data_IF_828860564164
#
_entry.id   IF_828860564164
#
_cell.length_a   1.000
_cell.length_b   1.000
_cell.length_c   1.000
_cell.angle_alpha   90.00
_cell.angle_beta   90.00
_cell.angle_gamma   90.00
#
_symmetry.space_group_name_H-M   'P 1'
#
loop_
_entity.id
_entity.type
_entity.pdbx_description
1 polymer ?
#
# COMPACT_ATOMS: atom_id res chain seq x y z
N UNK A 1 8.39 11.21 43.64
CA UNK A 1 7.98 10.64 43.03
C UNK A 1 8.97 11.33 41.87
N UNK A 2 9.90 11.14 40.80
CA UNK A 2 10.24 10.67 39.87
C UNK A 2 9.68 10.55 38.67
N UNK A 3 8.84 11.52 38.10
CA UNK A 3 8.01 11.49 36.63
C UNK A 3 8.61 10.61 35.98
N UNK A 4 7.88 9.60 35.41
CA UNK A 4 8.34 8.23 34.70
C UNK A 4 8.62 9.16 33.52
N UNK A 5 9.74 8.79 32.83
CA UNK A 5 10.51 9.43 31.48
C UNK A 5 9.45 9.03 30.53
N UNK A 6 8.60 9.87 29.91
CA UNK A 6 7.08 9.41 28.89
C UNK A 6 7.20 9.87 28.10
N UNK A 7 6.91 9.56 26.87
CA UNK A 7 6.73 10.52 25.19
C UNK A 7 5.50 10.17 24.72
N UNK A 8 4.66 10.89 23.81
CA UNK A 8 3.17 11.26 23.27
C UNK A 8 3.26 10.11 22.40
N UNK A 9 2.36 9.30 22.17
CA UNK A 9 2.14 8.82 21.06
C UNK A 9 0.87 8.43 21.01
N UNK A 10 0.73 9.12 19.50
CA UNK A 10 -0.63 9.71 18.71
C UNK A 10 -1.00 8.50 17.27
N UNK A 11 -1.98 8.06 17.33
CA UNK A 11 -2.49 7.56 16.10
C UNK A 11 -3.85 8.01 16.07
N UNK A 12 -3.98 8.62 14.41
CA UNK A 12 -4.70 9.93 13.97
C UNK A 12 -5.09 9.22 12.48
N UNK A 13 -5.99 9.68 12.34
CA UNK A 13 -6.47 8.99 10.55
C UNK A 13 -6.64 10.77 10.08
N UNK A 14 -6.63 10.12 8.54
CA UNK A 14 -6.32 11.65 7.73
C UNK A 14 -7.22 12.86 7.51
N UNK A 15 -8.68 12.57 8.03
CA UNK A 15 -9.24 13.99 8.43
C UNK A 15 -9.39 14.74 9.67
N UNK A 16 -8.64 13.53 10.90
CA UNK A 16 -8.61 13.92 12.31
C UNK A 16 -9.61 13.53 12.60
N UNK A 17 -10.55 13.45 12.48
CA UNK A 17 -11.75 12.74 13.31
C UNK A 17 -11.62 11.96 14.41
N UNK A 18 -10.64 11.28 14.39
CA UNK A 18 -10.10 10.10 15.70
C UNK A 18 -9.01 10.07 15.22
N UNK A 19 -8.82 10.73 16.64
CA UNK A 19 -6.89 10.80 17.68
C UNK A 19 -7.33 9.98 18.69
N UNK A 20 -5.81 9.40 19.06
CA UNK A 20 -5.93 8.34 19.96
C UNK A 20 -4.43 9.01 20.47
N UNK A 21 -4.21 9.64 22.02
CA UNK A 21 -2.94 9.63 22.09
C UNK A 21 -3.14 8.79 23.79
N UNK A 22 -1.21 8.49 23.63
CA UNK A 22 -0.98 7.50 24.84
C UNK A 22 0.37 8.18 25.45
N UNK A 23 0.68 8.27 26.74
CA UNK A 23 2.18 8.29 26.98
C UNK A 23 2.73 6.84 27.49
N UNK A 24 3.65 6.42 26.96
CA UNK A 24 4.54 5.65 26.85
C UNK A 24 5.95 5.33 27.25
N UNK A 25 6.34 4.75 28.31
CA UNK A 25 7.77 5.04 28.98
C UNK A 25 8.66 5.11 27.86
N UNK A 26 10.01 5.75 28.00
CA UNK A 26 11.05 5.81 27.16
C UNK A 26 11.65 3.82 27.28
N UNK A 27 11.10 3.13 28.11
CA UNK A 27 11.86 1.84 28.60
C UNK A 27 10.83 0.71 27.46
N UNK A 28 10.11 1.13 26.86
CA UNK A 28 9.15 0.54 26.33
C UNK A 28 9.93 1.21 24.41
N UNK A 29 10.41 1.71 24.65
CA UNK A 29 10.84 1.70 22.75
C UNK A 29 12.09 1.54 22.23
N UNK A 30 12.18 0.36 21.11
CA UNK A 30 10.98 1.13 19.90
C UNK A 30 9.98 -0.13 20.51
N UNK A 31 8.63 0.21 19.76
CA UNK A 31 7.43 -0.49 20.00
C UNK A 31 8.05 -1.43 18.73
N UNK A 32 8.14 -3.10 19.08
CA UNK A 32 8.07 -3.90 18.01
C UNK A 32 7.06 -3.91 17.43
N UNK A 33 7.04 -4.09 15.92
CA UNK A 33 6.25 -3.89 14.82
C UNK A 33 6.23 -5.40 14.19
N UNK A 34 5.55 -5.56 13.63
CA UNK A 34 5.14 -6.76 12.39
C UNK A 34 4.64 -6.45 10.94
N UNK A 35 5.09 -6.79 9.77
CA UNK A 35 4.67 -6.69 8.64
C UNK A 35 3.99 -8.32 8.60
N UNK A 36 2.78 -7.90 7.74
CA UNK A 36 1.79 -9.09 7.35
C UNK A 36 1.73 -8.60 5.97
N UNK A 37 2.17 -9.70 4.70
CA UNK A 37 2.57 -10.15 3.71
C UNK A 37 1.24 -10.73 2.89
N UNK A 38 0.42 -11.33 4.06
CA UNK A 38 -1.02 -11.88 3.27
C UNK A 38 -1.57 -11.27 2.18
N UNK A 39 -2.42 -12.07 1.32
CA UNK A 39 -3.27 -11.47 0.13
C UNK A 39 -4.33 -10.40 1.07
N UNK A 40 -5.05 -11.18 2.51
CA UNK A 40 -5.92 -10.82 3.29
C UNK A 40 -5.81 -9.09 3.51
N UNK A 41 -4.43 -9.35 3.85
CA UNK A 41 -3.74 -8.08 4.71
C UNK A 41 -3.72 -7.11 3.26
N UNK A 42 -3.67 -6.93 2.23
CA UNK A 42 -2.94 -6.75 0.89
C UNK A 42 -4.17 -5.95 0.14
N UNK A 43 -5.05 -7.05 -0.12
CA UNK A 43 -6.71 -6.53 -0.28
C UNK A 43 -7.74 -5.74 0.62
N UNK A 44 -7.37 -5.70 2.44
CA UNK A 44 -7.80 -4.97 3.01
C UNK A 44 -7.40 -3.83 3.11
N UNK A 45 -6.69 -3.56 2.59
CA UNK A 45 -5.48 -1.97 3.13
C UNK A 45 -5.42 -1.52 1.47
N UNK A 46 -4.93 -1.53 0.84
CA UNK A 46 -4.68 -1.66 -0.65
C UNK A 46 -3.39 -1.83 -1.03
N UNK A 47 -2.66 -1.69 0.57
CA UNK A 47 -0.83 -1.41 0.43
C UNK A 47 -0.51 -3.01 0.20
N UNK A 48 0.94 -3.03 0.04
CA UNK A 48 1.71 -4.78 -0.43
C UNK A 48 1.30 -5.24 0.93
N UNK A 49 1.54 -4.76 2.48
CA UNK A 49 1.62 -5.35 3.17
C UNK A 49 0.66 -4.64 4.59
N UNK A 50 0.17 -5.03 5.69
CA UNK A 50 0.01 -4.51 6.54
C UNK A 50 1.24 -4.64 8.08
N UNK A 51 1.01 -3.05 8.19
CA UNK A 51 2.78 -3.25 9.31
C UNK A 51 1.43 -3.11 10.33
N UNK A 52 2.11 -3.38 12.04
CA UNK A 52 1.21 -3.23 13.24
C UNK A 52 2.24 -3.27 14.43
N UNK A 53 1.89 -2.57 15.61
CA UNK A 53 2.41 -2.55 17.01
C UNK A 53 1.07 -2.67 18.13
N UNK A 54 1.68 -3.06 19.04
CA UNK A 54 0.67 -3.13 20.21
C UNK A 54 0.19 -1.80 21.04
N UNK A 55 -1.60 -1.64 20.62
CA UNK A 55 -1.76 -0.48 21.53
C UNK A 55 -1.55 -0.41 22.40
N UNK A 56 -1.02 0.81 23.35
CA UNK A 56 0.03 0.35 24.51
C UNK A 56 -0.80 1.66 25.33
N UNK A 57 -1.85 2.34 25.04
CA UNK A 57 -3.04 3.15 25.30
C UNK A 57 -4.48 2.47 25.86
N UNK A 58 -5.45 3.19 26.33
CA UNK A 58 -6.53 2.63 27.19
C UNK A 58 -7.16 2.15 25.86
N UNK A 59 -7.72 0.65 25.14
CA UNK A 59 -8.72 -0.17 24.66
C UNK A 59 -9.77 0.81 24.70
N UNK A 60 -10.11 1.08 25.59
CA UNK A 60 -11.59 1.00 25.99
C UNK A 60 -12.05 2.62 25.33
N UNK A 61 -11.41 3.65 24.73
CA UNK A 61 -11.73 4.79 24.45
C UNK A 61 -11.69 4.37 22.98
N UNK A 62 -10.65 3.50 22.09
CA UNK A 62 -10.44 3.20 21.19
C UNK A 62 -11.87 2.02 20.45
N UNK A 63 -12.35 1.37 21.39
CA UNK A 63 -13.20 0.28 21.13
C UNK A 63 -14.89 0.82 21.64
N UNK A 64 -15.22 1.80 22.02
CA UNK A 64 -16.23 2.90 21.86
C UNK A 64 -16.28 4.15 21.54
N UNK A 65 -15.30 4.09 20.28
CA UNK A 65 -15.17 5.57 19.33
C UNK A 65 -16.10 4.78 18.20
N UNK A 66 -16.56 5.63 17.84
CA UNK A 66 -17.84 5.83 16.41
C UNK A 66 -16.85 5.43 15.23
N UNK A 67 -16.13 4.03 15.21
CA UNK A 67 -15.88 3.84 13.98
C UNK A 67 -16.32 2.69 13.32
N UNK A 68 -15.73 2.56 12.04
CA UNK A 68 -16.53 1.57 11.32
C UNK A 68 -16.08 0.62 11.93
N UNK A 69 -16.34 -0.98 11.97
CA UNK A 69 -16.27 -2.30 12.27
C UNK A 69 -15.98 -2.77 11.34
N UNK A 70 -15.22 -3.85 10.43
CA UNK A 70 -15.41 -4.47 9.56
C UNK A 70 -14.34 -5.61 10.60
N UNK A 71 -15.68 -6.86 9.95
CA UNK A 71 -15.09 -8.40 10.36
C UNK A 71 -13.93 -8.96 9.23
N UNK A 72 -12.55 -9.14 9.70
CA UNK A 72 -11.43 -9.36 8.44
C UNK A 72 -11.43 -10.79 8.68
N UNK A 73 -11.57 -11.65 10.20
CA UNK A 73 -11.35 -13.28 10.02
C UNK A 73 -12.56 -13.50 11.34
N UNK A 74 -12.85 -14.62 11.51
CA UNK A 74 -13.10 -15.01 12.79
C UNK A 74 -12.47 -14.86 14.08
N UNK A 75 -11.33 -13.78 14.26
CA UNK A 75 -10.35 -13.82 15.05
C UNK A 75 -10.21 -12.00 15.11
N UNK A 76 -10.51 -11.44 14.33
CA UNK A 76 -10.35 -10.11 14.10
C UNK A 76 -11.03 -9.03 13.13
N UNK A 77 -10.88 -7.79 13.50
CA UNK A 77 -11.74 -6.69 13.53
C UNK A 77 -10.90 -5.66 12.75
N UNK A 78 -11.47 -5.12 11.95
CA UNK A 78 -10.23 -4.10 11.34
C UNK A 78 -11.32 -2.73 12.04
N UNK A 79 -11.07 -1.87 12.55
CA UNK A 79 -11.31 -0.44 12.72
C UNK A 79 -10.84 0.96 12.23
N UNK A 80 -11.72 1.22 11.20
CA UNK A 80 -11.13 2.42 10.34
C UNK A 80 -12.36 3.41 10.92
N UNK A 81 -11.96 4.89 10.00
CA UNK A 81 -12.69 5.75 9.86
C UNK A 81 -13.79 5.96 9.24
N UNK A 82 -15.11 6.21 9.93
CA UNK A 82 -15.94 5.99 9.10
C UNK A 82 -16.33 7.25 7.54
N UNK A 83 -15.21 8.47 7.41
CA UNK A 83 -15.17 9.35 7.05
C UNK A 83 -14.26 8.96 6.05
N UNK A 84 -13.09 9.30 6.38
CA UNK A 84 -11.88 9.17 5.02
C UNK A 84 -11.02 7.78 5.39
N UNK A 85 -11.97 6.70 5.73
CA UNK A 85 -11.66 5.34 5.60
C UNK A 85 -10.45 4.90 6.11
N UNK A 86 -9.20 5.92 6.84
CA UNK A 86 -8.30 5.24 7.49
C UNK A 86 -8.34 3.73 8.50
N UNK A 87 -7.64 2.71 7.56
CA UNK A 87 -7.87 1.32 9.18
C UNK A 87 -6.64 1.98 10.01
N UNK A 88 -7.16 2.00 10.86
CA UNK A 88 -6.48 2.68 12.19
C UNK A 88 -5.67 1.35 12.99
N UNK A 89 -6.82 0.81 13.12
CA UNK A 89 -6.89 -0.70 14.29
C UNK A 89 -7.29 -1.84 14.14
N UNK A 90 -6.34 -3.02 14.56
CA UNK A 90 -6.73 -4.44 14.14
C UNK A 90 -7.38 -4.99 15.86
N UNK A 91 -8.40 -4.91 16.19
CA UNK A 91 -9.27 -5.33 17.11
C UNK A 91 -9.50 -7.04 17.36
N UNK A 92 -9.04 -7.78 18.17
CA UNK A 92 -9.00 -9.11 17.87
C UNK A 92 -8.56 -10.32 19.25
N UNK A 93 -8.35 -11.36 19.67
CA UNK A 93 -8.51 -12.40 20.38
C UNK A 93 -6.88 -13.01 20.19
N UNK A 94 -5.86 -13.07 20.74
CA UNK A 94 -5.04 -14.16 20.59
C UNK A 94 -5.92 -15.29 20.46
N UNK A 95 -4.61 -16.35 20.66
CA UNK A 95 -4.93 -17.67 20.86
C UNK A 95 -5.25 -18.44 22.26
N UNK A 96 -4.72 -17.33 22.96
CA UNK A 96 -5.25 -17.66 24.63
C UNK A 96 -7.06 -17.22 24.84
N UNK A 97 -7.28 -16.80 24.09
CA UNK A 97 -8.62 -15.87 23.99
C UNK A 97 -8.55 -14.37 25.03
N UNK A 98 -6.96 -13.90 25.12
CA UNK A 98 -6.96 -12.54 25.30
C UNK A 98 -6.99 -11.11 24.24
N UNK A 99 -7.56 -10.50 24.70
CA UNK A 99 -8.16 -9.23 24.00
C UNK A 99 -6.83 -8.58 23.49
N UNK A 100 -6.78 -8.28 22.38
CA UNK A 100 -5.70 -7.62 21.79
C UNK A 100 -6.07 -6.37 20.90
N UNK A 101 -5.14 -5.35 21.02
CA UNK A 101 -5.51 -3.92 20.30
C UNK A 101 -4.24 -3.90 19.66
N UNK A 102 -3.79 -3.59 17.86
CA UNK A 102 -2.92 -3.53 17.25
C UNK A 102 -3.15 -2.27 16.25
N UNK A 103 -2.20 -1.09 16.11
CA UNK A 103 -2.56 0.29 15.89
C UNK A 103 -1.56 0.07 14.29
N UNK A 104 -2.13 0.19 13.28
CA UNK A 104 -1.52 0.19 12.35
C UNK A 104 -0.27 1.53 12.22
N UNK A 105 0.88 1.26 11.82
CA UNK A 105 1.91 2.01 11.91
C UNK A 105 2.02 3.32 10.92
N UNK A 106 1.42 2.98 9.95
CA UNK A 106 0.88 4.41 9.11
C UNK A 106 0.49 5.51 9.32
N UNK A 107 -0.89 5.46 10.52
CA UNK A 107 -1.67 5.88 11.35
C UNK A 107 -0.46 7.04 12.40
N UNK A 108 0.71 6.56 13.10
CA UNK A 108 1.71 7.15 13.95
C UNK A 108 1.96 8.31 13.55
N UNK A 109 1.82 9.08 14.01
CA UNK A 109 2.41 10.46 13.80
C UNK A 109 4.09 10.32 13.72
N UNK A 110 4.55 11.32 13.18
CA UNK A 110 6.24 11.08 13.10
C UNK A 110 6.80 11.52 13.78
N UNK A 111 6.50 12.76 14.32
CA UNK A 111 7.23 13.42 15.44
C UNK A 111 7.17 12.63 16.96
N UNK A 112 6.44 11.32 16.88
CA UNK A 112 6.27 11.11 18.45
C UNK A 112 7.49 10.70 19.23
N UNK A 113 8.41 10.04 18.46
CA UNK A 113 10.20 10.01 19.41
C UNK A 113 10.50 8.95 18.39
N UNK A 114 11.88 9.57 18.58
CA UNK A 114 13.11 9.14 17.59
C UNK A 114 13.00 7.63 17.57
N UNK A 115 13.50 6.73 16.68
CA UNK A 115 13.03 5.13 16.91
C UNK A 115 11.77 4.38 17.26
N UNK A 116 10.39 4.71 16.87
CA UNK A 116 9.68 5.08 17.79
C UNK A 116 9.34 3.05 17.52
N UNK A 117 9.38 3.16 16.34
CA UNK A 117 9.07 1.22 15.88
C UNK A 117 10.11 0.61 15.19
N UNK A 118 9.99 -0.78 15.79
CA UNK A 118 11.23 -1.81 15.45
C UNK A 118 10.66 -2.99 14.62
N UNK A 119 10.77 -3.42 13.52
CA UNK A 119 9.98 -4.51 12.62
C UNK A 119 10.77 -5.67 13.11
N UNK A 120 10.14 -6.61 13.57
CA UNK A 120 11.02 -7.71 14.36
C UNK A 120 10.32 -9.09 13.29
N UNK A 121 9.31 -8.83 12.65
CA UNK A 121 8.43 -10.30 12.16
C UNK A 121 8.32 -9.30 10.88
N UNK A 122 8.48 -10.42 9.40
CA UNK A 122 7.61 -10.76 8.41
C UNK A 122 7.02 -11.63 8.35
N UNK A 123 5.34 -11.91 8.13
CA UNK A 123 4.65 -12.72 8.55
C UNK A 123 3.80 -13.29 7.24
N UNK A 124 3.65 -14.27 7.03
CA UNK A 124 2.80 -15.11 5.16
C UNK A 124 3.71 -14.09 4.21
N UNK A 125 4.57 -14.26 3.88
CA UNK A 125 5.85 -13.70 3.10
C UNK A 125 5.48 -15.10 1.79
N UNK A 126 5.41 -16.09 2.46
CA UNK A 126 4.78 -16.98 1.36
C UNK A 126 3.73 -17.07 0.20
N UNK A 127 2.49 -15.98 0.92
CA UNK A 127 1.69 -15.82 0.09
C UNK A 127 1.89 -14.66 -1.45
N UNK A 128 2.99 -14.01 -1.08
CA UNK A 128 3.65 -13.18 -2.71
C UNK A 128 3.51 -13.78 -3.50
N UNK A 129 4.22 -14.57 -3.55
CA UNK A 129 4.71 -15.74 -4.16
C UNK A 129 6.14 -15.31 -4.59
N UNK A 130 6.04 -13.74 -4.82
CA UNK A 130 7.28 -13.30 -5.40
C UNK A 130 8.31 -12.02 -4.57
N UNK A 131 8.11 -12.90 -3.03
CA UNK A 131 8.57 -11.77 -1.87
C UNK A 131 7.79 -10.63 -1.74
N UNK A 132 7.38 -9.87 -2.62
CA UNK A 132 6.34 -8.46 -2.31
C UNK A 132 7.27 -7.46 -1.89
N UNK A 133 6.63 -6.75 -0.78
CA UNK A 133 7.92 -5.94 -0.16
C UNK A 133 8.88 -5.68 0.85
N UNK A 134 8.64 -7.74 1.26
CA UNK A 134 9.82 -7.85 2.12
C UNK A 134 10.84 -7.76 1.40
N UNK A 135 10.86 -7.51 0.61
CA UNK A 135 13.02 -7.41 -0.51
C UNK A 135 13.25 -6.33 -0.24
N UNK A 136 12.47 -5.10 -0.11
CA UNK A 136 13.04 -3.78 0.32
C UNK A 136 12.95 -3.58 1.83
N UNK A 137 12.54 -4.26 2.46
CA UNK A 137 12.23 -4.33 4.11
C UNK A 137 13.18 -5.35 4.65
N UNK A 138 13.98 -5.84 3.82
CA UNK A 138 15.40 -6.67 4.82
C UNK A 138 15.74 -5.97 5.82
N UNK A 139 16.08 -4.78 5.65
CA UNK A 139 16.93 -3.40 6.79
C UNK A 139 16.44 -2.69 7.34
N UNK A 140 14.96 -2.67 7.91
CA UNK A 140 14.16 -1.95 8.01
C UNK A 140 14.68 -0.90 8.84
N UNK A 141 15.54 -1.24 9.94
CA UNK A 141 15.58 -1.06 11.57
C UNK A 141 16.91 -0.10 11.55
N UNK A 142 16.96 1.02 12.40
CA UNK A 142 18.41 1.94 12.23
C UNK A 142 19.35 1.15 12.82
N UNK A 143 18.98 0.27 14.01
CA UNK A 143 19.98 -0.71 14.29
C UNK A 143 20.46 -1.80 13.93
N UNK A 144 20.46 -1.40 11.95
CA UNK A 144 20.77 -2.63 11.14
C UNK A 144 19.78 -4.24 11.70
N UNK A 145 19.35 -4.36 12.57
CA UNK A 145 18.74 -5.87 13.08
C UNK A 145 18.02 -6.01 11.87
N UNK A 146 17.67 -7.37 11.55
CA UNK A 146 16.95 -7.74 10.12
C UNK A 146 15.80 -8.52 10.93
N UNK A 147 14.39 -8.38 10.50
CA UNK A 147 13.38 -8.73 10.91
C UNK A 147 13.31 -10.78 10.10
N UNK A 148 12.82 -11.57 11.04
CA UNK A 148 12.86 -12.71 10.50
C UNK A 148 11.23 -12.81 9.95
N UNK A 149 12.12 -14.21 8.48
CA UNK A 149 10.43 -13.86 7.50
C UNK A 149 9.87 -15.41 7.94
N UNK A 150 8.40 -15.35 7.44
CA UNK A 150 7.71 -16.38 7.64
C UNK A 150 7.09 -17.24 6.60
N UNK A 151 7.13 -17.95 6.03
CA UNK A 151 6.40 -18.55 4.90
C UNK A 151 4.62 -18.11 5.27
N UNK A 152 3.97 -18.36 6.44
CA UNK A 152 2.69 -17.91 7.14
C UNK A 152 3.13 -17.21 8.58
N UNK A 153 2.37 -18.33 9.34
CA UNK A 153 2.47 -17.60 11.00
C UNK A 153 4.01 -17.59 11.51
N UNK A 154 4.07 -16.48 12.49
CA UNK A 154 5.46 -16.96 13.25
C UNK A 154 5.19 -17.60 14.10
N UNK A 155 6.80 -18.54 14.10
CA UNK A 155 6.68 -19.98 14.78
C UNK A 155 5.79 -20.68 14.99
N UNK A 156 5.06 -21.02 13.70
CA UNK A 156 4.23 -22.12 13.51
C UNK A 156 4.72 -21.95 12.13
N UNK A 157 5.21 -21.97 11.49
CA UNK A 157 5.72 -22.07 9.90
C UNK A 157 7.04 -22.04 9.70
N UNK A 158 7.68 -22.33 8.48
CA UNK A 158 8.97 -22.48 8.19
C UNK A 158 9.39 -20.87 8.32
N UNK A 159 10.53 -20.70 8.80
CA UNK A 159 11.56 -19.29 8.26
C UNK A 159 12.28 -19.48 7.13
N UNK A 160 11.90 -18.28 6.25
CA UNK A 160 12.47 -18.43 4.87
C UNK A 160 13.54 -17.82 5.32
N UNK A 161 14.32 -17.98 3.99
CA UNK A 161 15.90 -17.17 3.81
C UNK A 161 15.69 -16.00 3.54
N UNK A 162 16.67 -14.92 3.90
CA UNK A 162 16.74 -13.64 3.74
C UNK A 162 16.60 -13.26 1.89
N UNK A 163 16.45 -13.75 0.96
CA UNK A 163 16.87 -13.91 -0.17
C UNK A 163 15.63 -14.76 -0.46
N UNK A 164 14.93 -15.26 -0.24
CA UNK A 164 13.63 -15.66 -0.75
C UNK A 164 12.46 -15.21 -1.38
N UNK A 165 12.31 -15.07 -2.74
CA UNK A 165 12.49 -16.68 -3.34
C UNK A 165 13.84 -16.56 -4.00
N UNK A 166 14.50 -16.43 -3.97
CA UNK A 166 15.41 -16.06 -4.94
C UNK A 166 15.61 -15.58 -6.33
N UNK A 167 16.89 -15.32 -6.70
CA UNK A 167 16.81 -14.13 -7.89
C UNK A 167 16.62 -14.65 -9.05
N UNK A 168 16.86 -15.89 -9.22
CA UNK A 168 16.50 -16.48 -10.59
C UNK A 168 15.32 -17.10 -10.95
N UNK A 169 14.01 -17.18 -9.75
CA UNK A 169 12.80 -17.78 -10.41
C UNK A 169 11.96 -16.50 -10.48
N UNK A 170 12.62 -15.34 -10.38
CA UNK A 170 12.39 -13.92 -10.34
C UNK A 170 12.40 -13.55 -12.00
N UNK A 171 13.68 -13.56 -12.62
CA UNK A 171 14.05 -13.63 -13.79
C UNK A 171 12.98 -14.50 -15.06
N UNK A 172 13.44 -15.78 -14.45
CA UNK A 172 12.04 -16.21 -15.26
C UNK A 172 10.50 -16.26 -15.93
N UNK A 173 9.93 -14.90 -14.74
CA UNK A 173 8.88 -15.16 -14.05
C UNK A 173 8.55 -13.34 -15.28
N UNK A 174 10.07 -12.51 -14.86
CA UNK A 174 10.01 -11.58 -15.60
C UNK A 174 9.58 -11.26 -17.14
N UNK A 175 9.91 -11.69 -18.12
CA UNK A 175 10.04 -12.14 -19.34
C UNK A 175 8.83 -13.21 -20.12
N UNK A 176 7.34 -13.50 -19.22
CA UNK A 176 6.46 -14.05 -19.53
C UNK A 176 5.88 -12.76 -19.99
N UNK A 177 5.04 -12.87 -21.12
CA UNK A 177 3.59 -12.09 -21.34
C UNK A 177 2.98 -12.21 -20.31
N UNK A 178 2.60 -11.34 -19.89
CA UNK A 178 1.41 -11.61 -18.10
C UNK A 178 0.00 -11.29 -18.72
N UNK A 179 -1.11 -11.55 -18.16
CA UNK A 179 -2.73 -12.14 -18.80
C UNK A 179 -2.41 -10.16 -19.29
N UNK A 180 -3.72 -10.35 -20.49
CA UNK A 180 -3.74 -9.20 -20.88
C UNK A 180 -4.68 -8.53 -19.49
N UNK A 181 -5.54 -8.23 -18.44
CA UNK A 181 -5.99 -8.12 -17.40
C UNK A 181 -5.61 -8.61 -16.17
N UNK A 182 -5.29 -7.99 -15.05
CA UNK A 182 -5.56 -8.58 -13.94
C UNK A 182 -6.83 -7.66 -13.11
N UNK A 183 -7.58 -8.90 -12.33
CA UNK A 183 -8.41 -8.72 -11.54
C UNK A 183 -7.75 -7.72 -10.23
N UNK A 184 -8.53 -6.43 -9.97
CA UNK A 184 -8.21 -5.71 -8.58
C UNK A 184 -10.03 -5.82 -7.66
N UNK A 185 -9.52 -6.49 -6.90
CA UNK A 185 -10.36 -6.66 -5.86
C UNK A 185 -9.90 -6.06 -3.89
N UNK A 186 -10.95 -5.65 -3.45
CA UNK A 186 -10.57 -5.64 -2.30
C UNK A 186 -11.10 -6.82 -1.24
N UNK A 187 -10.90 -6.88 -0.08
CA UNK A 187 -11.13 -8.17 0.90
C UNK A 187 -12.45 -8.83 0.58
N UNK A 188 -13.50 -8.06 1.07
CA UNK A 188 -14.53 -8.20 0.73
C UNK A 188 -15.53 -8.43 -0.71
N UNK A 189 -14.57 -8.68 -1.40
CA UNK A 189 -15.20 -8.13 -2.78
C UNK A 189 -16.15 -7.18 -3.55
N UNK A 190 -16.70 -6.21 -2.82
CA UNK A 190 -17.45 -5.46 -3.05
C UNK A 190 -17.06 -3.78 -3.55
N UNK A 191 -15.53 -4.28 -3.86
CA UNK A 191 -14.59 -3.37 -5.18
C UNK A 191 -14.31 -4.37 -6.12
N UNK A 192 -14.93 -4.87 -6.98
CA UNK A 192 -14.29 -5.92 -8.13
C UNK A 192 -14.68 -4.91 -9.01
N UNK A 193 -13.24 -5.21 -9.71
CA UNK A 193 -12.87 -4.26 -11.36
C UNK A 193 -11.62 -4.85 -11.71
N UNK A 194 -10.81 -4.65 -12.71
CA UNK A 194 -9.91 -5.19 -13.74
C UNK A 194 -9.20 -4.11 -14.12
N UNK A 195 -8.01 -4.38 -14.26
CA UNK A 195 -6.66 -3.43 -15.22
C UNK A 195 -6.53 -4.11 -16.24
N UNK A 196 -6.56 -3.43 -17.52
CA UNK A 196 -5.98 -3.88 -18.41
C UNK A 196 -4.69 -2.96 -18.55
N UNK A 197 -3.97 -3.65 -19.95
CA UNK A 197 -2.80 -3.62 -20.02
C UNK A 197 -2.66 -2.38 -20.91
N UNK A 198 -3.50 -2.16 -22.20
CA UNK A 198 -3.62 -1.31 -23.14
C UNK A 198 -2.04 -1.35 -23.73
N UNK A 199 -1.77 -2.45 -24.18
CA UNK A 199 -0.76 -2.66 -25.16
C UNK A 199 -0.71 -1.76 -26.29
N UNK A 200 -2.07 -2.46 -26.86
CA UNK A 200 -3.02 -2.21 -27.78
C UNK A 200 -3.34 -0.75 -28.75
N UNK A 201 -3.53 -0.31 -27.44
CA UNK A 201 -3.69 1.83 -27.37
C UNK A 201 -1.78 2.18 -27.28
N UNK A 202 -1.20 1.62 -26.12
CA UNK A 202 0.01 1.88 -26.15
C UNK A 202 1.04 1.69 -27.50
N UNK A 203 1.29 0.74 -27.66
CA UNK A 203 1.90 0.42 -28.99
C UNK A 203 0.98 1.20 -30.62
N UNK A 204 -0.01 1.54 -30.56
CA UNK A 204 -0.40 3.02 -31.81
C UNK A 204 0.04 4.18 -31.64
N UNK A 205 0.89 4.45 -30.23
CA UNK A 205 1.06 5.76 -30.11
C UNK A 205 2.86 5.55 -30.58
N UNK A 206 2.99 6.94 -30.96
CA UNK A 206 4.44 7.36 -30.99
C UNK A 206 5.15 7.26 -29.76
N UNK A 207 6.53 6.90 -29.83
CA UNK A 207 7.20 7.15 -28.54
C UNK A 207 7.26 8.40 -27.50
N UNK A 208 7.62 9.68 -28.47
CA UNK A 208 7.22 10.72 -27.57
C UNK A 208 5.39 11.53 -27.74
N UNK A 209 4.73 10.47 -27.75
CA UNK A 209 3.50 10.61 -27.47
C UNK A 209 3.07 9.46 -26.06
N UNK A 210 4.07 8.85 -26.14
CA UNK A 210 3.14 7.73 -24.76
C UNK A 210 3.24 8.80 -23.58
N UNK A 211 2.28 8.39 -22.37
CA UNK A 211 2.00 8.67 -21.11
C UNK A 211 3.65 8.59 -20.91
N UNK A 212 3.74 9.35 -19.40
CA UNK A 212 5.04 9.57 -19.35
C UNK A 212 5.15 8.09 -18.14
N UNK A 213 4.21 7.79 -17.68
CA UNK A 213 4.23 6.42 -17.00
C UNK A 213 4.00 5.15 -17.29
N UNK A 214 4.08 4.94 -19.31
CA UNK A 214 4.20 4.16 -19.60
C UNK A 214 6.21 4.04 -20.24
N UNK A 215 6.03 2.34 -19.97
CA UNK A 215 7.77 2.26 -20.01
C UNK A 215 7.82 2.12 -21.81
N UNK A 216 8.47 2.41 -21.91
CA UNK A 216 8.56 2.99 -23.92
C UNK A 216 8.61 1.68 -24.60
N UNK A 217 9.39 0.58 -24.15
CA UNK A 217 9.52 -1.00 -24.89
C UNK A 217 8.54 -1.93 -24.45
N UNK A 218 8.04 -2.31 -23.38
CA UNK A 218 7.69 -3.11 -22.90
C UNK A 218 6.03 -2.51 -22.59
N UNK A 219 5.48 -1.56 -22.86
CA UNK A 219 4.52 -0.66 -22.67
C UNK A 219 3.86 -1.05 -20.69
N UNK A 220 4.21 -1.33 -20.06
CA UNK A 220 4.39 -1.61 -18.87
C UNK A 220 3.79 -0.44 -17.70
N UNK A 221 3.12 -0.53 -17.52
CA UNK A 221 2.43 0.77 -16.30
C UNK A 221 4.10 0.93 -15.08
N UNK A 222 4.28 2.15 -14.91
CA UNK A 222 5.08 2.74 -13.90
C UNK A 222 4.77 2.66 -12.47
N UNK A 223 5.04 2.01 -11.78
CA UNK A 223 5.12 1.83 -10.45
C UNK A 223 5.95 2.84 -9.54
N UNK A 224 5.62 3.56 -8.28
CA UNK A 224 5.91 4.14 -7.52
C UNK A 224 5.97 3.79 -6.49
N UNK A 225 7.28 4.83 -5.54
CA UNK A 225 7.17 4.19 -4.02
C UNK A 225 6.85 6.23 -3.33
N UNK A 226 6.13 5.99 -2.22
CA UNK A 226 5.23 7.15 -1.72
C UNK A 226 5.36 7.03 -0.52
N UNK A 227 5.69 7.74 0.31
CA UNK A 227 5.56 8.13 1.95
C UNK A 227 4.94 9.69 2.40
N UNK A 228 4.60 9.92 1.60
CA UNK A 228 3.56 11.32 1.94
C UNK A 228 2.17 10.76 3.18
N UNK A 229 2.06 11.60 4.07
CA UNK A 229 1.48 11.49 5.05
C UNK A 229 -0.39 10.87 5.20
N UNK A 230 -0.31 11.84 3.74
CA UNK A 230 -2.18 11.46 3.27
C UNK A 230 -2.36 10.23 2.74
N UNK A 231 -1.20 9.17 2.27
CA UNK A 231 -1.01 8.06 1.49
C UNK A 231 -0.76 6.60 2.55
N UNK A 232 0.08 7.13 3.46
CA UNK A 232 0.37 6.47 4.69
C UNK A 232 -0.63 6.53 5.20
N UNK A 233 -1.55 7.35 5.51
CA UNK A 233 -3.14 7.57 6.42
C UNK A 233 -3.96 6.39 5.92
N UNK A 234 -4.06 6.57 4.91
CA UNK A 234 -5.61 6.35 4.15
C UNK A 234 -4.90 4.60 4.01
N UNK A 235 -3.72 4.28 3.74
CA UNK A 235 -3.40 2.43 3.72
C UNK A 235 -2.88 2.16 5.12
N UNK A 236 -2.92 3.12 6.22
CA UNK A 236 -2.47 2.29 7.07
C UNK A 236 -0.90 1.65 7.37
N UNK A 237 0.24 2.45 6.30
CA UNK A 237 1.26 1.78 6.55
C UNK A 237 2.47 2.70 5.81
N UNK A 238 3.47 2.54 6.06
CA UNK A 238 4.42 3.76 6.12
C UNK A 238 5.24 3.88 5.04
N UNK A 239 5.33 2.93 3.72
CA UNK A 239 5.32 3.28 2.81
C UNK A 239 4.80 2.66 1.54
N UNK A 240 3.93 3.17 0.45
CA UNK A 240 3.22 3.12 0.13
C UNK A 240 3.80 3.01 -1.55
N UNK A 241 2.61 1.70 -2.36
CA UNK A 241 3.24 1.73 -3.99
C UNK A 241 1.91 1.62 -4.51
N UNK A 242 2.14 2.80 -5.57
CA UNK A 242 1.21 3.26 -6.67
C UNK A 242 1.47 2.60 -8.37
N UNK A 243 0.18 2.10 -8.74
CA UNK A 243 0.42 1.97 -10.02
C UNK A 243 -0.01 3.03 -11.08
N UNK A 244 0.55 4.23 -11.92
CA UNK A 244 -0.22 4.84 -12.48
C UNK A 244 -0.80 3.95 -13.93
N UNK A 245 -2.40 4.69 -14.08
CA UNK A 245 -3.30 3.70 -15.03
C UNK A 245 -3.77 5.00 -15.58
N UNK A 246 -4.11 5.08 -16.40
CA UNK A 246 -6.05 5.24 -17.29
C UNK A 246 -6.90 4.96 -17.02
N UNK A 247 -7.56 5.73 -16.78
CA UNK A 247 -9.28 5.67 -16.24
C UNK A 247 -9.92 4.52 -17.40
N UNK A 248 -9.53 4.50 -18.58
CA UNK A 248 -10.02 3.92 -19.58
C UNK A 248 -9.23 2.30 -19.74
N UNK A 249 -8.41 1.90 -19.02
CA UNK A 249 -7.93 0.80 -18.60
C UNK A 249 -8.44 0.53 -17.32
N UNK A 250 -9.45 1.44 -17.01
CA UNK A 250 -10.41 0.30 -15.94
C UNK A 250 -11.32 0.03 -16.48
N UNK A 251 -11.78 -1.29 -16.11
CA UNK A 251 -13.04 -1.44 -16.15
C UNK A 251 -13.91 -2.73 -15.04
N UNK A 252 -15.28 -3.17 -15.76
CA UNK A 252 -15.87 -3.99 -15.02
C UNK A 252 -15.23 -5.35 -15.27
N UNK A 253 -14.59 -6.06 -14.57
CA UNK A 253 -15.03 -7.48 -15.06
C UNK A 253 -15.97 -8.17 -16.29
N UNK A 254 -15.61 -9.36 -17.00
CA UNK A 254 -16.48 -9.23 -18.15
C UNK A 254 -17.43 -9.94 -18.00
N UNK A 255 -19.17 -9.24 -18.49
CA UNK A 255 -20.32 -10.23 -18.24
C UNK A 255 -21.06 -10.40 -19.64
N UNK A 256 -22.07 -11.20 -19.80
CA UNK A 256 -22.60 -11.65 -21.05
C UNK A 256 -23.13 -10.63 -21.79
N UNK A 257 -23.43 -9.39 -20.92
CA UNK A 257 -24.00 -8.39 -21.76
C UNK A 257 -23.43 -7.50 -21.86
N UNK A 258 -23.80 -7.31 -23.43
CA UNK A 258 -23.16 -6.93 -24.49
C UNK A 258 -23.50 -4.68 -24.18
N UNK A 259 -24.62 -4.40 -23.51
CA UNK A 259 -25.37 -3.12 -23.76
C UNK A 259 -25.02 -2.24 -22.45
N UNK A 260 -24.10 -2.86 -21.30
CA UNK A 260 -23.54 -2.12 -20.20
C UNK A 260 -22.80 -1.16 -20.22
N UNK A 261 -22.80 0.20 -19.66
CA UNK A 261 -22.26 1.21 -19.65
C UNK A 261 -20.40 1.25 -19.46
N UNK A 262 -19.43 1.40 -19.69
CA UNK A 262 -18.68 1.48 -19.20
C UNK A 262 -17.65 1.99 -18.45
N UNK A 263 -16.79 1.94 -17.44
CA UNK A 263 -16.09 2.48 -16.32
C UNK A 263 -16.13 3.76 -16.43
N UNK A 264 -16.26 4.44 -15.73
CA UNK A 264 -16.07 6.25 -15.71
C UNK A 264 -14.63 6.61 -16.71
N UNK A 265 -14.50 7.37 -17.73
CA UNK A 265 -13.40 7.66 -18.29
C UNK A 265 -12.33 8.84 -17.69
N UNK A 266 -13.23 9.38 -16.86
CA UNK A 266 -12.68 10.59 -15.99
C UNK A 266 -12.90 10.50 -14.70
N UNK A 267 -11.59 11.66 -14.05
CA UNK A 267 -12.03 11.70 -12.59
C UNK A 267 -13.21 12.76 -12.41
N UNK A 268 -13.66 13.57 -13.21
CA UNK A 268 -15.13 13.96 -13.01
C UNK A 268 -15.62 12.99 -13.16
N UNK A 269 -16.07 12.45 -14.23
CA UNK A 269 -16.90 11.17 -14.21
C UNK A 269 -16.67 10.13 -13.27
N UNK A 270 -16.42 9.70 -12.90
CA UNK A 270 -15.89 9.02 -11.60
C UNK A 270 -16.18 9.57 -10.41
N UNK A 271 -15.69 11.31 -10.29
CA UNK A 271 -16.07 11.22 -8.94
C UNK A 271 -17.84 11.67 -9.24
N UNK A 272 -18.45 12.35 -10.20
CA UNK A 272 -19.70 12.00 -10.40
C UNK A 272 -20.97 10.59 -10.56
N UNK A 273 -20.19 9.30 -11.07
CA UNK A 273 -20.75 8.39 -10.64
C UNK A 273 -20.51 7.58 -9.55
N UNK A 274 -19.89 8.15 -8.35
CA UNK A 274 -19.99 7.41 -7.40
C UNK A 274 -20.63 8.62 -6.31
N UNK A 275 -21.50 10.02 -6.36
CA UNK A 275 -21.87 10.23 -5.86
C UNK A 275 -23.21 10.21 -6.32
N UNK A 276 -24.10 9.87 -7.65
CA UNK A 276 -25.30 9.45 -8.15
C UNK A 276 -26.20 9.03 -7.18
N UNK A 277 -27.41 9.57 -7.27
CA UNK A 277 -28.50 8.69 -7.08
C UNK A 277 -28.95 7.46 -8.02
N UNK A 278 -28.32 7.48 -9.18
CA UNK A 278 -28.63 6.33 -9.68
C UNK A 278 -27.35 5.82 -10.03
N UNK A 279 -26.72 5.20 -9.24
CA UNK A 279 -25.49 4.61 -9.20
C UNK A 279 -25.52 3.32 -9.85
N UNK A 280 -24.64 2.59 -10.57
CA UNK A 280 -23.80 1.77 -11.56
C UNK A 280 -23.79 0.60 -10.01
N UNK A 281 -24.63 0.04 -10.24
CA UNK A 281 -24.37 -1.40 -9.10
C UNK A 281 -23.37 -1.87 -9.23
N UNK A 282 -22.56 -2.10 -10.46
CA UNK A 282 -20.92 -2.81 -10.69
C UNK A 282 -20.21 -1.79 -9.99
N UNK A 283 -20.14 -0.59 -9.29
CA UNK A 283 -19.26 -0.09 -8.42
C UNK A 283 -19.21 -0.39 -7.16
N UNK A 284 -20.54 -1.21 -7.17
CA UNK A 284 -20.58 -1.93 -5.50
C UNK A 284 -20.35 -1.07 -4.39
N UNK A 285 -19.13 -1.00 -3.51
CA UNK A 285 -19.02 -0.43 -2.49
C UNK A 285 -17.73 0.69 -2.61
N UNK A 286 -17.25 1.02 -3.74
CA UNK A 286 -16.43 2.05 -3.95
C UNK A 286 -16.73 3.17 -3.80
N UNK A 287 -16.24 4.17 -3.17
CA UNK A 287 -16.80 5.22 -2.24
C UNK A 287 -15.57 6.54 -2.18
N UNK A 288 -15.96 7.51 -2.26
CA UNK A 288 -14.88 8.80 -2.22
C UNK A 288 -15.27 9.23 -1.18
N UNK A 289 -13.64 9.44 -0.84
CA UNK A 289 -13.01 10.93 0.30
C UNK A 289 -12.23 12.02 -0.57
N UNK A 290 -12.68 13.46 -0.39
CA UNK A 290 -12.02 14.34 -0.64
C UNK A 290 -11.14 15.04 0.31
N UNK A 291 -9.83 14.83 0.24
CA UNK A 291 -8.75 15.17 0.94
C UNK A 291 -8.39 16.28 1.07
N UNK A 292 -8.65 17.21 0.20
CA UNK A 292 -8.14 18.48 -0.28
C UNK A 292 -9.13 18.76 -1.61
N UNK A 293 -9.08 19.73 -2.00
CA UNK A 293 -9.84 20.48 -2.92
C UNK A 293 -9.34 19.81 -3.76
N UNK A 294 -10.00 19.11 -4.83
CA UNK A 294 -9.46 18.40 -6.17
C UNK A 294 -8.94 17.25 -5.87
N UNK A 295 -8.65 16.89 -4.95
CA UNK A 295 -7.81 15.44 -4.07
C UNK A 295 -8.72 14.56 -3.89
N UNK A 296 -8.88 13.44 -4.55
CA UNK A 296 -9.94 12.26 -4.31
C UNK A 296 -8.76 10.87 -3.87
N UNK A 297 -9.67 10.41 -3.37
CA UNK A 297 -9.15 9.07 -2.61
C UNK A 297 -10.15 7.91 -2.47
N UNK A 298 -10.18 7.51 -3.64
CA UNK A 298 -11.12 6.36 -3.56
C UNK A 298 -11.19 4.84 -3.01
N UNK A 299 -12.02 4.53 -1.74
CA UNK A 299 -11.52 3.56 -1.15
C UNK A 299 -13.27 2.19 -0.96
N UNK A 300 -13.25 1.38 -0.42
CA UNK A 300 -13.92 0.41 -0.51
C UNK A 300 -14.80 1.04 1.17
N UNK A 301 -16.07 1.16 1.14
CA UNK A 301 -17.45 1.67 1.46
C UNK A 301 -17.44 0.80 3.27
N UNK A 302 -16.86 -0.54 2.80
CA UNK A 302 -17.06 -2.06 3.65
C UNK A 302 -16.39 -2.27 4.08
N UNK A 303 -14.92 -2.79 3.72
CA UNK A 303 -13.78 -3.38 4.28
C UNK A 303 -12.03 -1.63 4.51
N UNK A 304 -12.45 -0.88 4.21
CA UNK A 304 -11.74 0.54 4.31
C UNK A 304 -10.68 0.25 3.37
N UNK A 305 -10.34 -0.96 2.45
CA UNK A 305 -9.12 -0.95 1.35
C UNK A 305 -9.39 0.29 0.40
N UNK A 306 -7.65 0.90 0.37
CA UNK A 306 -7.98 1.58 -0.55
C UNK A 306 -7.89 1.89 -2.17
N UNK A 307 -8.15 2.26 -3.02
CA UNK A 307 -8.43 1.68 -3.90
C UNK A 307 -7.55 2.58 -5.45
N UNK A 308 -8.01 3.96 -5.08
CA UNK A 308 -7.17 4.49 -6.40
C UNK A 308 -7.05 6.20 -5.43
N UNK A 309 -6.10 6.98 -6.02
CA UNK A 309 -5.98 8.13 -5.96
C UNK A 309 -6.01 8.67 -6.74
N UNK A 310 -6.45 9.94 -6.77
CA UNK A 310 -6.60 11.15 -8.40
C UNK A 310 -6.74 12.64 -8.08
N UNK A 311 -6.18 13.15 -8.77
CA UNK A 311 -7.09 14.78 -8.59
C UNK A 311 -7.14 15.05 -9.77
N UNK A 312 -7.95 16.36 -9.70
CA UNK A 312 -8.59 16.87 -11.13
C UNK A 312 -7.71 17.42 -12.29
N UNK A 313 -6.49 17.72 -11.69
CA UNK A 313 -5.40 18.27 -12.67
C UNK A 313 -4.88 16.53 -13.73
N UNK A 314 -5.28 15.68 -13.39
CA UNK A 314 -4.99 14.92 -14.14
C UNK A 314 -6.09 14.19 -14.45
N UNK A 315 -7.14 14.61 -15.61
CA UNK A 315 -8.54 14.19 -15.49
C UNK A 315 -8.55 12.60 -15.68
N UNK A 316 -7.62 11.96 -16.51
CA UNK A 316 -7.53 10.40 -17.15
C UNK A 316 -6.85 9.75 -16.27
N UNK A 317 -5.78 9.99 -15.56
CA UNK A 317 -5.10 9.62 -14.65
C UNK A 317 -5.31 8.85 -13.26
N UNK A 318 -5.66 7.64 -12.77
CA UNK A 318 -5.35 7.49 -11.46
C UNK A 318 -3.75 6.91 -10.95
N UNK A 319 -3.82 6.78 -9.92
CA UNK A 319 -2.71 5.96 -8.89
C UNK A 319 -3.84 4.82 -8.22
N UNK A 320 -3.42 3.22 -8.82
CA UNK A 320 -4.04 2.42 -8.75
C UNK A 320 -3.05 1.70 -6.91
N UNK A 321 -3.57 1.61 -6.22
CA UNK A 321 -3.36 0.54 -5.06
C UNK A 321 -3.03 -0.46 -5.65
N UNK A 322 -1.97 -1.02 -5.26
CA UNK A 322 -1.57 -2.23 -5.97
C UNK A 322 -1.18 -3.67 -4.80
N UNK A 323 -2.05 -3.32 -3.81
CA UNK A 323 -2.00 -4.34 -2.70
C UNK A 323 -3.57 -4.94 -3.15
N UNK A 324 -4.28 -4.32 -4.37
CA UNK A 324 -5.51 -4.85 -4.73
C UNK A 324 -5.27 -6.11 -6.02
N UNK A 325 -4.16 -6.00 -6.16
CA UNK A 325 -3.63 -6.52 -7.88
C UNK A 325 -3.88 -7.97 -7.78
N UNK A 326 -4.96 -9.08 -7.88
CA UNK A 326 -5.09 -10.32 -8.27
C UNK A 326 -3.90 -10.92 -9.32
N UNK A 327 -2.51 -10.38 -9.20
CA UNK A 327 -1.83 -11.28 -10.33
C UNK A 327 -1.16 -12.76 -10.31
N UNK A 328 -1.28 -13.83 -11.15
CA UNK A 328 -0.88 -14.78 -11.04
C UNK A 328 0.98 -15.44 -10.84
N UNK A 329 1.42 -13.75 -11.01
CA UNK A 329 2.63 -13.82 -11.19
C UNK A 329 3.65 -13.45 -9.56
N UNK A 330 2.87 -13.46 -8.89
CA UNK A 330 2.85 -12.52 -7.05
C UNK A 330 2.35 -11.21 -7.19
N UNK A 331 2.81 -10.72 -5.84
CA UNK A 331 2.31 -9.47 -5.48
C UNK A 331 2.74 -8.27 -6.18
N UNK A 332 4.09 -8.17 -6.54
CA UNK A 332 4.25 -7.45 -7.32
C UNK A 332 4.11 -6.51 -8.89
N UNK A 333 3.12 -8.04 -9.46
CA UNK A 333 2.88 -8.23 -10.69
C UNK A 333 4.13 -7.82 -11.95
N UNK A 334 4.93 -8.22 -11.55
CA UNK A 334 5.97 -7.43 -12.51
C UNK A 334 5.83 -7.74 -13.96
N UNK A 335 5.08 -9.10 -14.64
CA UNK A 335 4.78 -8.73 -16.23
C UNK A 335 3.79 -7.86 -16.25
N UNK A 336 3.07 -7.01 -15.76
CA UNK A 336 2.29 -6.21 -15.93
C UNK A 336 2.76 -4.80 -15.72
N UNK A 337 3.98 -4.67 -14.44
CA UNK A 337 3.91 -3.44 -14.04
C UNK A 337 5.69 -3.22 -13.96
N UNK A 338 6.03 -1.87 -14.61
CA UNK A 338 7.38 -1.51 -14.63
C UNK A 338 7.65 -0.64 -13.27
N UNK A 339 8.82 -1.54 -12.01
CA UNK A 339 9.19 -0.85 -11.48
C UNK A 339 10.18 -0.12 -10.85
N UNK A 340 9.80 0.94 -10.39
CA UNK A 340 10.96 2.16 -10.19
C UNK A 340 12.04 1.81 -8.57
N UNK A 341 12.47 0.63 -8.89
CA UNK A 341 13.44 0.51 -7.41
C UNK A 341 14.46 1.21 -7.55
N UNK A 342 14.75 1.46 -6.21
CA UNK A 342 15.85 2.75 -6.28
C UNK A 342 15.92 4.03 -6.52
N UNK A 343 14.45 4.31 -7.24
CA UNK A 343 14.08 5.91 -7.22
C UNK A 343 13.70 6.38 -6.36
N UNK A 344 14.06 7.87 -6.56
CA UNK A 344 13.43 8.58 -4.95
C UNK A 344 12.43 8.09 -4.76
N UNK A 345 11.83 8.51 -3.74
CA UNK A 345 10.48 7.73 -2.60
C UNK A 345 9.69 9.29 -2.54
N UNK A 346 8.59 9.17 -3.26
CA UNK A 346 7.65 10.36 -3.57
C UNK A 346 7.15 11.05 -2.07
N UNK A 347 7.56 11.88 -1.76
CA UNK A 347 6.40 12.93 -0.69
C UNK A 347 7.37 12.56 0.45
N UNK A 348 9.15 12.16 -0.08
CA UNK A 348 10.03 11.48 1.60
C UNK A 348 10.57 12.95 2.37
N UNK A 349 9.53 14.35 2.13
CA UNK A 349 9.82 15.64 2.55
C UNK A 349 8.57 15.17 4.01
N UNK A 350 8.16 14.73 3.55
CA UNK A 350 7.06 14.22 4.72
C UNK A 350 7.24 13.49 6.26
N UNK A 351 8.41 13.10 5.98
CA UNK A 351 9.25 12.48 7.06
C UNK A 351 10.67 12.65 7.46
N UNK A 352 11.08 13.66 7.13
CA UNK A 352 12.19 14.28 7.39
C UNK A 352 12.15 14.73 8.74
N UNK A 353 12.82 14.54 9.92
CA UNK A 353 13.18 15.00 11.59
C UNK A 353 12.17 14.06 12.38
N UNK A 354 11.38 12.77 11.70
CA UNK A 354 10.96 11.84 12.25
C UNK A 354 11.37 10.26 12.01
N UNK A 355 10.82 9.96 13.05
CA UNK A 355 11.07 8.41 13.25
C UNK A 355 11.02 7.46 11.89
N UNK A 356 9.94 8.32 11.08
CA UNK A 356 10.29 7.20 9.61
C UNK A 356 11.37 7.57 8.57
N UNK A 357 12.30 8.93 8.73
CA UNK A 357 13.28 8.92 7.67
C UNK A 357 14.32 8.39 7.44
N UNK A 358 14.47 7.42 8.85
CA UNK A 358 15.59 6.44 8.48
C UNK A 358 15.15 5.41 7.90
N UNK A 359 13.97 4.70 7.94
CA UNK A 359 12.87 3.77 7.46
C UNK A 359 12.88 3.76 6.07
N UNK A 360 12.29 5.03 5.68
CA UNK A 360 12.56 5.40 4.01
C UNK A 360 13.87 5.33 3.56
N UNK A 361 15.00 5.74 3.97
CA UNK A 361 16.48 6.14 3.44
C UNK A 361 16.29 4.11 3.44
N UNK A 362 16.39 3.30 4.40
CA UNK A 362 16.76 2.36 4.21
C UNK A 362 15.86 1.61 3.10
N UNK A 363 14.57 2.17 3.21
CA UNK A 363 13.98 0.79 2.07
C UNK A 363 14.03 1.29 0.75
N UNK A 364 14.45 2.58 0.48
CA UNK A 364 15.07 3.32 -0.69
C UNK A 364 16.62 2.62 -1.38
N UNK A 365 17.58 2.41 -0.20
CA UNK A 365 18.80 1.48 -0.70
C UNK A 365 18.27 0.15 -0.40
N UNK A 366 17.45 -0.58 0.10
CA UNK A 366 17.50 -2.03 0.11
C UNK A 366 16.65 -2.16 -1.24
N UNK A 367 15.74 -1.31 -1.47
CA UNK A 367 15.07 -1.62 -3.26
C UNK A 367 16.38 -1.73 -3.85
N UNK A 368 17.24 -0.43 -3.98
CA UNK A 368 17.96 -0.07 -4.99
C UNK A 368 19.06 -1.63 -5.18
N UNK A 369 19.93 -1.89 -4.01
CA UNK A 369 20.53 -2.82 -3.62
C UNK A 369 19.66 -4.62 -4.04
N UNK A 370 18.61 -4.45 -4.09
CA UNK A 370 17.64 -5.89 -4.75
C UNK A 370 17.74 -5.84 -6.18
N UNK A 371 17.55 -4.32 -6.47
CA UNK A 371 17.51 -4.16 -7.98
C UNK A 371 18.85 -4.45 -8.45
N UNK A 372 20.22 -4.24 -8.16
CA UNK A 372 20.96 -4.70 -8.69
C UNK A 372 21.64 -6.28 -8.52
N UNK A 373 21.13 -6.68 -7.72
CA UNK A 373 21.21 -7.85 -7.54
C UNK A 373 20.57 -8.94 -8.22
N UNK A 374 19.32 -8.58 -9.03
CA UNK A 374 18.36 -9.01 -9.94
C UNK A 374 18.85 -8.81 -11.14
N UNK A 375 19.58 -7.81 -11.76
CA UNK A 375 19.92 -7.32 -12.95
C UNK A 375 18.54 -6.70 -13.62
N UNK A 376 17.96 -6.26 -12.25
CA UNK A 376 16.67 -5.18 -13.05
C UNK A 376 17.29 -4.24 -13.45
N UNK A 377 16.80 -3.54 -14.47
CA UNK A 377 17.17 -2.21 -15.07
C UNK A 377 16.43 -0.71 -14.24
N UNK A 378 16.97 0.19 -14.34
CA UNK A 378 16.83 1.58 -14.02
C UNK A 378 15.08 1.96 -14.74
N UNK A 379 14.20 2.74 -13.68
CA UNK A 379 13.23 3.22 -15.02
C UNK A 379 13.68 4.59 -15.78
N UNK A 380 12.97 4.48 -16.82
CA UNK A 380 13.55 5.29 -18.26
C UNK A 380 13.40 7.03 -17.28
N UNK A 381 12.83 6.64 -16.44
CA UNK A 381 12.15 8.04 -15.60
C UNK A 381 13.49 8.80 -14.84
N UNK A 382 14.11 7.44 -14.32
CA UNK A 382 15.14 7.94 -13.56
C UNK A 382 16.88 8.49 -14.22
N UNK A 383 16.91 6.86 -15.76
CA UNK A 383 17.40 7.54 -16.26
C UNK A 383 17.69 8.76 -17.27
N UNK A 384 16.30 9.19 -17.53
CA UNK A 384 16.15 10.49 -18.18
C UNK A 384 16.59 11.90 -17.15
N UNK A 385 16.52 11.89 -15.35
CA UNK A 385 16.60 12.35 -14.36
C UNK A 385 18.49 12.68 -14.58
N UNK A 386 18.72 11.62 -14.59
CA UNK A 386 20.27 11.25 -14.21
C UNK A 386 21.26 11.91 -15.40
N UNK A 387 20.27 11.84 -16.55
CA UNK A 387 21.18 12.63 -17.93
C UNK A 387 21.20 14.05 -17.19
N UNK A 388 19.68 14.48 -17.62
CA UNK A 388 19.43 15.92 -17.55
C UNK A 388 20.77 16.72 -15.96
N UNK A 389 20.63 15.99 -14.98
CA UNK A 389 21.71 15.96 -14.23
C UNK A 389 22.92 16.54 -14.14
N UNK A 390 23.62 15.28 -15.25
CA UNK A 390 25.00 15.62 -16.24
C UNK A 390 25.31 16.14 -16.83
N UNK A 391 24.20 17.28 -17.54
CA UNK A 391 24.72 18.37 -18.76
C UNK A 391 24.05 19.90 -18.10
N UNK A 392 23.24 19.35 -16.69
CA UNK A 392 23.45 20.67 -16.14
C UNK A 392 24.53 21.02 -15.42
#
# INVERSE_FOLDING_TARGET
MATADTVPITAQCLCKAHTFTTLVPRTKLPLQAWCCHCDSCRHATGALYACVTPWLGPTGEVRNANMRRYVFTSKFTILSCGTCSTPMFFHGQTEGGEDTLTVMTGTLNNDSAPNLIKIVDHIFVGDTIDGGASMWLRRPNEDGSVPRRWRAGKDTSEELDYNWPGTKSLLDARDKSGPDEIPLRCHCKGVNLVLRRGDADFAAMKQNELPWFVEPTSHKLLTSFDACNSCRSTLGVDVINWAFALLQHIGFPASDSVDQPSFPQTTTDLKAAISSQKRDPRLGTLAMYESSPGVQRYFCSRCSASVFYAVDDRQELVDVAIGLLASPSGARAEPFLAWAFGSDVNARDDVVGGWRENLVKSIQKEAEAWRIERGYPKSWKRIAKEEAERVS
#
